data_IF_315579384562
#
_entry.id   IF_315579384562
#
_cell.length_a   1.000
_cell.length_b   1.000
_cell.length_c   1.000
_cell.angle_alpha   90.00
_cell.angle_beta   90.00
_cell.angle_gamma   90.00
#
_symmetry.space_group_name_H-M   'P 1'
#
loop_
_entity.id
_entity.type
_entity.pdbx_description
1 polymer ?
#
# COMPACT_ATOMS: atom_id res chain seq x y z
N UNK A 1 4.66 -5.89 -15.87
CA UNK A 1 4.29 -5.37 -14.37
C UNK A 1 4.29 -6.49 -13.50
N UNK A 2 5.33 -7.27 -12.42
CA UNK A 2 5.31 -8.01 -11.62
C UNK A 2 4.02 -7.38 -10.53
N UNK A 3 3.13 -8.98 -9.95
CA UNK A 3 2.21 -8.42 -8.97
C UNK A 3 2.61 -7.75 -7.71
N UNK A 4 3.90 -7.93 -7.53
CA UNK A 4 4.98 -7.42 -6.40
C UNK A 4 5.46 -5.35 -6.56
N UNK A 5 5.62 -5.63 -7.61
CA UNK A 5 5.56 -4.02 -8.84
C UNK A 5 4.36 -3.10 -8.54
N UNK A 6 3.29 -3.94 -8.86
CA UNK A 6 2.19 -3.40 -8.74
C UNK A 6 1.58 -3.12 -6.97
N UNK A 7 1.51 -3.81 -6.62
CA UNK A 7 1.31 -3.86 -5.05
C UNK A 7 2.68 -2.35 -4.54
N UNK A 8 3.41 -2.18 -4.81
CA UNK A 8 4.64 -1.72 -4.00
C UNK A 8 4.00 -0.28 -4.89
N UNK A 9 4.04 -0.12 -5.96
CA UNK A 9 2.99 0.88 -6.73
C UNK A 9 2.14 1.53 -5.97
N UNK A 10 1.01 0.68 -5.75
CA UNK A 10 -0.42 0.91 -4.86
C UNK A 10 0.06 1.47 -3.62
N UNK A 11 1.03 1.31 -2.72
CA UNK A 11 1.19 1.41 -1.37
C UNK A 11 1.86 2.51 -1.36
N UNK A 12 3.23 3.12 -2.32
CA UNK A 12 3.48 4.71 -2.94
C UNK A 12 2.12 5.36 -2.93
N UNK A 13 1.38 5.45 -3.47
CA UNK A 13 0.15 6.15 -3.89
C UNK A 13 -0.69 6.21 -2.71
N UNK A 14 -1.41 5.44 -1.73
CA UNK A 14 -1.84 5.07 -0.50
C UNK A 14 -0.95 6.37 0.47
N UNK A 15 0.32 6.44 0.77
CA UNK A 15 1.42 6.93 0.97
C UNK A 15 1.25 8.42 0.70
N UNK A 16 1.49 9.15 -0.45
CA UNK A 16 1.48 10.37 -1.31
C UNK A 16 -0.08 10.57 -0.53
N UNK A 17 -1.05 9.93 -0.27
CA UNK A 17 -2.53 10.59 -0.80
C UNK A 17 -2.24 10.90 0.99
N UNK A 18 -2.27 10.31 2.03
CA UNK A 18 -1.82 10.49 3.27
C UNK A 18 -0.89 11.76 3.92
N UNK A 19 0.31 11.97 3.09
CA UNK A 19 0.98 13.08 2.71
C UNK A 19 0.54 14.01 2.55
N UNK A 20 -0.69 14.18 1.39
CA UNK A 20 -1.34 14.82 0.70
C UNK A 20 -2.45 15.60 1.81
N UNK A 21 -2.84 14.96 2.59
CA UNK A 21 -4.04 15.00 3.61
C UNK A 21 -2.87 15.76 4.84
N UNK A 22 -1.95 15.33 5.43
CA UNK A 22 -1.33 15.77 6.16
C UNK A 22 -0.71 17.45 6.05
N UNK A 23 -0.24 17.57 4.78
CA UNK A 23 -0.31 18.94 3.93
C UNK A 23 -0.95 19.88 3.71
N UNK A 24 -2.04 19.67 4.52
CA UNK A 24 -3.99 20.33 4.04
C UNK A 24 -3.92 20.66 2.73
N UNK A 25 -4.08 19.78 1.63
CA UNK A 25 -3.76 19.69 0.12
C UNK A 25 -5.57 19.42 0.12
N UNK A 26 -5.91 19.97 -0.86
CA UNK A 26 -7.62 19.39 -1.15
C UNK A 26 -7.95 18.14 -1.71
N UNK A 27 -8.41 17.36 -1.17
CA UNK A 27 -8.82 15.74 -1.43
C UNK A 27 -10.09 15.42 -1.76
N UNK A 28 -10.65 14.77 -1.85
CA UNK A 28 -11.69 14.73 -2.39
C UNK A 28 -12.43 13.76 -1.60
N UNK A 29 -13.66 13.91 -0.95
CA UNK A 29 -14.06 13.72 0.20
C UNK A 29 -13.57 14.13 1.48
N UNK A 30 -13.42 13.17 2.51
CA UNK A 30 -13.39 13.57 4.18
C UNK A 30 -11.94 13.27 4.34
N UNK A 31 -11.11 14.10 4.66
CA UNK A 31 -9.40 13.91 4.76
C UNK A 31 -9.60 13.05 5.86
N UNK A 32 -10.17 12.66 6.90
CA UNK A 32 -9.60 11.55 8.24
C UNK A 32 -10.15 10.60 7.40
N UNK A 33 -11.67 10.21 6.59
CA UNK A 33 -11.81 8.87 6.26
C UNK A 33 -11.38 8.46 5.14
N UNK A 34 -10.64 9.36 4.30
CA UNK A 34 -9.74 8.93 3.73
C UNK A 34 -8.41 8.09 3.83
N UNK A 35 -7.90 9.36 4.86
CA UNK A 35 -6.33 8.71 5.48
C UNK A 35 -6.87 7.79 6.07
N UNK A 36 -7.92 7.17 6.66
CA UNK A 36 -8.24 5.39 7.80
C UNK A 36 -8.05 4.53 6.56
N UNK A 37 -8.49 5.35 5.53
CA UNK A 37 -9.11 4.29 4.31
C UNK A 37 -7.42 3.67 3.06
N UNK A 38 -6.85 4.76 3.05
CA UNK A 38 -5.14 4.50 2.76
C UNK A 38 -4.54 3.84 3.85
N UNK A 39 -4.30 4.04 5.37
CA UNK A 39 -3.88 3.09 6.22
C UNK A 39 -4.19 1.84 6.25
N UNK A 40 -5.42 1.23 6.30
CA UNK A 40 -6.12 0.46 5.95
C UNK A 40 -5.57 -0.50 4.61
N UNK A 41 -6.07 -0.19 3.64
CA UNK A 41 -5.04 -0.54 2.41
C UNK A 41 -3.29 -0.90 1.94
N UNK A 42 -2.66 0.61 3.07
CA UNK A 42 -1.41 -0.22 3.27
C UNK A 42 -1.02 -1.14 4.08
N UNK A 43 -1.91 -1.63 5.27
CA UNK A 43 -1.65 -2.71 5.65
C UNK A 43 -2.01 -4.12 5.14
N UNK A 44 -3.38 -4.37 4.50
CA UNK A 44 -3.38 -5.31 3.25
C UNK A 44 -2.43 -5.11 1.85
N UNK A 45 -1.94 -4.43 1.43
CA UNK A 45 -0.40 -4.60 0.68
C UNK A 45 0.51 -5.20 1.45
N UNK A 46 0.87 -4.73 2.66
CA UNK A 46 1.90 -5.23 3.03
C UNK A 46 1.76 -6.81 3.48
N UNK A 47 0.73 -7.49 4.17
CA UNK A 47 0.28 -8.83 4.14
C UNK A 47 0.77 -9.58 3.11
N UNK A 48 0.14 -9.02 1.76
CA UNK A 48 0.19 -9.62 0.45
C UNK A 48 1.63 -9.90 0.04
N UNK A 49 2.38 -8.59 0.15
CA UNK A 49 3.89 -8.32 0.10
C UNK A 49 4.55 -9.37 1.09
N UNK A 50 4.50 -9.37 1.81
CA UNK A 50 4.84 -10.75 2.73
C UNK A 50 4.65 -11.93 2.47
N UNK A 51 3.64 -12.44 1.96
CA UNK A 51 2.66 -13.32 1.26
C UNK A 51 3.88 -14.21 0.57
N UNK A 52 3.64 -13.24 -0.59
CA UNK A 52 4.56 -13.42 -1.94
C UNK A 52 6.02 -13.52 -1.90
N UNK A 53 6.60 -12.70 -0.37
CA UNK A 53 8.57 -12.82 -0.06
C UNK A 53 8.31 -13.94 0.38
N UNK A 54 7.27 -15.02 1.26
CA UNK A 54 7.63 -16.54 1.42
C UNK A 54 7.62 -17.72 0.33
N UNK A 55 6.58 -17.36 -0.63
CA UNK A 55 6.62 -17.68 -1.39
C UNK A 55 7.35 -18.24 -2.47
N UNK A 56 8.15 -17.02 -2.45
CA UNK A 56 9.93 -16.85 -3.16
C UNK A 56 10.69 -17.54 -2.51
N UNK A 57 10.52 -17.75 -1.67
CA UNK A 57 11.56 -17.90 -0.66
C UNK A 57 11.63 -19.87 -0.41
N UNK A 58 10.20 -20.10 -0.26
CA UNK A 58 10.06 -21.75 -0.45
C UNK A 58 10.43 -21.85 -1.82
N UNK A 59 10.10 -21.48 -2.75
CA UNK A 59 10.92 -22.09 -4.38
C UNK A 59 12.50 -21.99 -4.20
N UNK A 60 13.40 -21.19 -3.74
CA UNK A 60 14.55 -21.29 -3.84
C UNK A 60 15.36 -21.82 -3.07
N UNK A 61 14.41 -22.98 -2.24
CA UNK A 61 14.73 -24.50 -0.97
C UNK A 61 14.82 -25.14 -1.39
N UNK A 62 13.65 -25.35 -3.08
CA UNK A 62 13.74 -26.80 -3.43
C UNK A 62 14.72 -26.58 -4.94
#
# INVERSE_FOLDING_TARGET
MDDKELLWQRYQECEQIILDIHAGKVVDGDPAELEGQMLLEQDLIEGKLGEIWFEERDKQAD
#
